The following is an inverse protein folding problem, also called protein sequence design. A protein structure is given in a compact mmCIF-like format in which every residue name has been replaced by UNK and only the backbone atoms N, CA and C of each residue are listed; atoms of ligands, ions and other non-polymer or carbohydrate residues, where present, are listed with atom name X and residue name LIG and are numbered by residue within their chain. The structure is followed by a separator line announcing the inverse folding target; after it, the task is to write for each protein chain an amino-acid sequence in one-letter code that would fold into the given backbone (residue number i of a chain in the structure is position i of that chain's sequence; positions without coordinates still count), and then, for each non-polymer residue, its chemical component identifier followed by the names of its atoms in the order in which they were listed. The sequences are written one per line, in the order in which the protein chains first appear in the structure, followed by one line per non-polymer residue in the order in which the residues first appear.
data_IF_699786546476
#
_entry.id   IF_699786546476
#
_cell.length_a   1.000
_cell.length_b   1.000
_cell.length_c   1.000
_cell.angle_alpha   90.00
_cell.angle_beta   90.00
_cell.angle_gamma   90.00
#
_symmetry.space_group_name_H-M   'P 1'
#
loop_
_entity.id
_entity.type
_entity.pdbx_description
1 polymer ?
#
# COMPACT_ATOMS: atom_id res chain seq x y z
N UNK A 1 -13.55 -7.73 9.75
CA UNK A 1 -12.44 -8.09 10.13
C UNK A 1 -12.36 -8.70 11.54
N UNK A 2 -11.60 -9.98 11.88
CA UNK A 2 -11.55 -10.79 12.72
C UNK A 2 -10.60 -10.10 13.70
N UNK A 3 -9.48 -9.26 13.64
CA UNK A 3 -8.62 -8.86 14.09
C UNK A 3 -9.22 -7.31 14.46
N UNK A 4 -9.21 -6.63 15.29
CA UNK A 4 -8.47 -5.19 15.48
C UNK A 4 -8.23 -4.94 16.85
N UNK A 5 -7.91 -3.32 16.95
CA UNK A 5 -7.18 -2.55 17.95
C UNK A 5 -9.00 -2.00 18.67
N UNK A 6 -9.18 -1.75 19.94
CA UNK A 6 -10.44 -1.57 20.20
C UNK A 6 -11.41 -2.64 20.12
N UNK A 7 -12.79 -2.18 19.91
CA UNK A 7 -13.92 -3.30 19.53
C UNK A 7 -14.03 -4.49 20.77
N UNK A 8 -14.06 -3.41 22.16
CA UNK A 8 -13.94 -3.81 23.41
C UNK A 8 -15.03 -4.91 23.92
N UNK A 9 -16.18 -4.59 23.49
CA UNK A 9 -17.79 -5.10 23.53
C UNK A 9 -17.91 -6.15 22.45
N UNK A 10 -16.62 -6.83 21.72
CA UNK A 10 -16.68 -7.63 20.72
C UNK A 10 -15.60 -8.76 21.01
N UNK A 11 -14.82 -8.49 22.06
CA UNK A 11 -13.61 -9.30 23.25
C UNK A 11 -14.19 -10.82 23.01
N UNK A 12 -13.75 -12.01 22.95
CA UNK A 12 -12.74 -12.07 22.79
C UNK A 12 -12.92 -12.33 20.99
N UNK A 13 -14.25 -12.16 20.62
CA UNK A 13 -14.35 -12.88 19.50
C UNK A 13 -13.07 -12.02 18.13
N UNK A 14 -13.23 -10.44 18.10
CA UNK A 14 -12.49 -9.60 17.84
C UNK A 14 -10.67 -9.84 18.71
N UNK A 15 -9.76 -10.41 18.01
CA UNK A 15 -8.83 -10.04 18.84
C UNK A 15 -7.84 -8.77 18.49
N UNK A 16 -6.98 -8.24 19.66
CA UNK A 16 -6.04 -7.00 19.22
C UNK A 16 -4.93 -7.82 19.09
N UNK A 17 -4.07 -9.37 18.96
CA UNK A 17 -2.99 -9.99 19.14
C UNK A 17 -2.80 -9.64 17.38
N UNK A 18 -1.74 -8.70 17.08
CA UNK A 18 -1.49 -8.70 15.33
C UNK A 18 -0.67 -10.53 15.24
N UNK A 19 -0.84 -10.50 13.49
CA UNK A 19 -0.02 -11.38 13.05
C UNK A 19 1.34 -10.58 12.61
N UNK A 20 2.17 -11.20 13.06
CA UNK A 20 3.62 -10.94 12.45
C UNK A 20 4.85 -11.47 11.24
N UNK A 21 4.99 -10.60 10.54
CA UNK A 21 5.92 -11.56 9.73
C UNK A 21 7.16 -10.45 9.47
N UNK A 22 7.99 -11.02 9.06
CA UNK A 22 9.51 -10.30 9.06
C UNK A 22 10.27 -11.21 7.66
N UNK A 23 10.73 -10.38 6.98
CA UNK A 23 11.12 -10.51 5.35
C UNK A 23 12.35 -9.87 5.45
N UNK A 24 13.36 -11.10 4.96
CA UNK A 24 15.03 -10.15 4.90
C UNK A 24 14.94 -9.26 3.06
N UNK A 25 15.35 -8.12 3.26
CA UNK A 25 15.47 -7.29 1.99
C UNK A 25 16.39 -7.87 0.92
N UNK A 26 16.30 -8.05 -0.32
CA UNK A 26 17.07 -8.49 -1.52
C UNK A 26 17.23 -7.26 -2.51
N UNK A 27 17.83 -7.35 -3.38
CA UNK A 27 18.02 -5.89 -3.81
C UNK A 27 17.05 -6.30 -4.87
N UNK A 28 15.99 -6.91 -5.42
CA UNK A 28 14.74 -7.21 -5.91
C UNK A 28 13.87 -6.31 -5.50
N UNK A 29 13.95 -6.05 -4.56
CA UNK A 29 12.91 -5.28 -3.29
C UNK A 29 13.23 -3.73 -3.74
N UNK A 30 12.51 -3.29 -4.22
CA UNK A 30 12.06 -1.69 -4.58
C UNK A 30 11.56 -0.74 -4.01
N UNK A 31 10.55 -1.52 -3.64
CA UNK A 31 9.50 -0.25 -2.57
C UNK A 31 8.30 -0.96 -1.84
N UNK A 32 7.93 -0.46 -0.75
CA UNK A 32 6.73 -1.48 0.06
C UNK A 32 5.49 -0.20 -0.12
N UNK A 33 4.52 -1.04 -0.19
CA UNK A 33 3.35 -0.19 -0.37
C UNK A 33 2.35 -0.27 1.12
N UNK A 34 1.96 0.27 1.93
CA UNK A 34 0.70 0.41 2.55
C UNK A 34 -0.70 1.05 2.19
N UNK A 35 -1.53 0.83 2.59
CA UNK A 35 -3.00 1.28 2.07
C UNK A 35 -3.92 0.31 2.85
N UNK A 36 -5.34 1.40 2.64
CA UNK A 36 -6.09 1.05 3.58
C UNK A 36 -6.97 0.50 2.48
N UNK A 37 -8.39 -0.66 2.99
CA UNK A 37 -8.92 -1.37 1.92
C UNK A 37 -9.79 -0.23 0.71
N UNK A 38 -9.74 0.72 1.27
CA UNK A 38 -9.83 1.86 0.46
C UNK A 38 -9.65 1.86 -0.87
N UNK A 39 -7.82 1.35 -0.94
CA UNK A 39 -7.36 1.24 -2.25
C UNK A 39 -7.57 0.02 -2.48
N UNK A 40 -7.42 -1.26 -1.71
CA UNK A 40 -7.20 -2.45 -2.13
C UNK A 40 -8.41 -3.11 -3.02
N UNK A 41 -9.97 -2.66 -2.40
CA UNK A 41 -10.94 -2.99 -2.86
C UNK A 41 -10.81 -3.11 -4.54
N UNK A 42 -9.94 -1.86 -4.87
CA UNK A 42 -10.87 -1.22 -6.84
C UNK A 42 -9.12 -1.32 -7.05
N UNK A 43 -7.88 -1.47 -6.48
CA UNK A 43 -7.11 -1.56 -7.11
C UNK A 43 -6.29 -2.57 -7.35
N UNK A 44 -5.78 -3.24 -8.10
CA UNK A 44 -4.89 -4.96 -7.53
C UNK A 44 -3.58 -4.44 -7.73
N UNK A 45 -2.49 -5.57 -7.30
CA UNK A 45 -1.05 -5.12 -7.30
C UNK A 45 -0.79 -4.78 -8.45
N UNK A 46 -0.74 -5.62 -8.98
CA UNK A 46 -0.37 -5.69 -10.64
C UNK A 46 -0.48 -3.83 -11.16
N UNK A 47 -1.66 -3.49 -11.11
CA UNK A 47 -1.95 -2.31 -10.97
C UNK A 47 -1.30 -1.15 -10.57
N UNK A 48 -0.60 -1.15 -9.39
CA UNK A 48 -0.07 -0.55 -8.09
C UNK A 48 1.10 -0.85 -8.77
N UNK A 49 2.15 -1.64 -9.12
CA UNK A 49 2.88 -2.19 -10.16
C UNK A 49 3.71 -1.12 -11.40
N UNK A 50 2.11 -1.20 -12.26
CA UNK A 50 2.32 -0.19 -13.14
C UNK A 50 2.30 1.21 -12.94
N UNK A 51 0.86 1.88 -12.05
CA UNK A 51 1.17 3.27 -11.69
C UNK A 51 2.42 3.72 -10.98
N UNK A 52 3.13 2.61 -10.52
CA UNK A 52 4.47 3.40 -9.33
C UNK A 52 5.74 3.71 -10.83
N UNK A 53 5.30 2.75 -11.82
CA UNK A 53 6.68 2.44 -12.29
C UNK A 53 6.51 3.66 -13.73
N UNK A 54 4.84 4.07 -13.93
CA UNK A 54 4.73 5.60 -14.61
C UNK A 54 4.73 6.71 -13.77
N UNK A 55 4.91 6.73 -12.68
CA UNK A 55 5.06 7.53 -11.29
C UNK A 55 6.38 7.99 -11.06
N UNK A 56 7.09 7.09 -10.99
CA UNK A 56 8.85 6.91 -10.23
C UNK A 56 9.80 8.02 -10.07
N UNK A 57 9.07 8.72 -11.44
CA UNK A 57 9.73 9.89 -11.68
C UNK A 57 10.37 11.51 -10.91
N UNK A 58 8.41 11.02 -9.95
CA UNK A 58 8.27 11.89 -9.44
C UNK A 58 7.50 10.92 -8.04
N UNK A 59 8.50 10.59 -7.20
CA UNK A 59 8.25 9.70 -6.09
C UNK A 59 7.13 10.16 -4.82
N UNK A 60 7.59 11.58 -5.12
CA UNK A 60 6.09 12.28 -4.07
C UNK A 60 4.58 11.55 -4.45
N UNK A 61 4.79 11.99 -5.68
CA UNK A 61 3.21 11.83 -6.28
C UNK A 61 2.50 10.06 -6.02
N UNK A 62 3.77 9.21 -5.68
CA UNK A 62 2.94 7.55 -5.87
C UNK A 62 1.66 7.31 -5.72
N UNK A 63 2.28 7.80 -4.37
CA UNK A 63 0.71 7.69 -3.19
C UNK A 63 -0.29 8.27 -3.65
N UNK A 64 0.22 9.56 -3.82
CA UNK A 64 -1.43 10.47 -4.41
C UNK A 64 -1.61 10.10 -5.80
N UNK A 65 -1.31 9.48 -6.35
CA UNK A 65 -1.42 8.65 -7.91
C UNK A 65 -2.37 7.39 -7.62
N UNK A 66 -1.99 6.39 -6.81
CA UNK A 66 -2.40 5.94 -6.31
C UNK A 66 -3.94 6.01 -5.59
N UNK A 67 -3.63 6.67 -4.87
CA UNK A 67 -5.05 7.69 -4.20
C UNK A 67 -6.16 7.95 -5.12
N UNK A 68 -5.81 8.63 -6.06
CA UNK A 68 -6.71 8.91 -6.91
C UNK A 68 -7.38 8.34 -7.98
N UNK A 69 -6.31 7.06 -8.28
CA UNK A 69 -6.92 5.74 -9.42
C UNK A 69 -8.26 5.42 -8.39
N UNK A 70 -7.82 4.79 -7.19
CA UNK A 70 -8.59 4.10 -6.36
C UNK A 70 -10.57 5.07 -6.49
N UNK A 71 -9.50 6.17 -6.29
CA UNK A 71 -10.84 7.38 -6.28
C UNK A 71 -11.63 7.40 -7.82
N UNK A 72 -11.01 7.43 -8.93
CA UNK A 72 -11.89 7.35 -9.89
C UNK A 72 -12.24 6.10 -10.29
N UNK A 73 -11.80 5.20 -10.02
CA UNK A 73 -12.33 3.69 -10.09
C UNK A 73 -13.69 3.30 -8.88
N UNK A 74 -13.82 4.30 -8.16
CA UNK A 74 -15.23 4.96 -7.71
C UNK A 74 -15.04 4.36 -6.48
N UNK A 75 -13.92 3.92 -5.66
CA UNK A 75 -13.73 3.63 -3.83
C UNK A 75 -14.75 4.83 -3.37
N UNK A 76 -15.56 4.12 -3.02
CA UNK A 76 -16.60 4.61 -1.52
C UNK A 76 -15.91 4.92 -0.30
N UNK A 77 -15.18 4.57 0.52
CA UNK A 77 -14.28 4.42 1.47
C UNK A 77 -13.30 5.26 1.72
N UNK A 78 -12.69 5.67 2.38
CA UNK A 78 -11.18 6.84 3.19
C UNK A 78 -10.20 5.78 2.40
N UNK A 79 -9.58 6.64 1.19
CA UNK A 79 -7.91 6.14 0.84
C UNK A 79 -6.76 7.05 1.85
N UNK A 80 -6.34 5.91 2.02
CA UNK A 80 -4.79 6.41 2.81
C UNK A 80 -3.55 5.53 2.19
N UNK A 81 -2.59 5.83 1.41
CA UNK A 81 -1.25 5.11 0.82
C UNK A 81 -0.34 5.86 1.34
N UNK A 82 0.57 4.72 1.77
CA UNK A 82 2.17 5.17 1.85
C UNK A 82 2.83 4.10 0.77
N UNK A 83 4.05 4.78 0.54
CA UNK A 83 4.92 4.69 -0.75
C UNK A 83 6.14 4.82 -0.03
N UNK A 84 7.10 3.39 0.33
CA UNK A 84 8.49 3.06 0.65
C UNK A 84 9.24 2.73 -0.20
N UNK A 85 10.31 3.76 -1.13
CA UNK A 85 11.47 3.62 -1.83
C UNK A 85 12.47 2.78 -0.92
N UNK A 86 12.65 1.59 -0.94
CA UNK A 86 13.57 0.69 -0.28
C UNK A 86 15.10 0.75 -0.45
N UNK A 87 15.27 1.59 -2.06
CA UNK A 87 16.28 1.64 -2.59
C UNK A 87 16.09 3.50 -3.02
N UNK A 88 17.60 3.97 -3.64
CA UNK A 88 17.31 5.31 -3.94
C UNK A 88 17.15 5.40 -4.74
N UNK A 89 15.77 6.70 -5.02
CA UNK A 89 14.65 6.21 -6.16
C UNK A 89 15.44 6.36 -7.73
N UNK A 90 16.56 6.96 -7.63
CA UNK A 90 17.42 6.81 -9.11
C UNK A 90 17.54 5.66 -9.39
N UNK A 91 17.65 4.49 -8.80
CA UNK A 91 17.96 3.25 -8.85
C UNK A 91 16.67 2.39 -9.52
N UNK A 92 15.58 3.19 -9.09
CA UNK A 92 14.17 2.78 -9.28
C UNK A 92 13.54 3.24 -10.86
N UNK A 93 14.29 4.43 -11.00
CA UNK A 93 14.21 5.28 -12.28
C UNK A 93 14.93 4.53 -14.00
N UNK A 94 16.37 3.73 -13.03
CA UNK A 94 16.63 3.01 -13.91
C UNK A 94 16.29 1.73 -14.49
N UNK A 95 15.57 1.73 -13.71
CA UNK A 95 15.11 -0.38 -13.92
C UNK A 95 13.76 -0.09 -14.64
N UNK A 96 12.98 0.92 -14.91
CA UNK A 96 12.20 1.39 -15.60
C UNK A 96 12.10 2.28 -16.38
#
# INVERSE_FOLDING_TARGET
VTRSIGDDDLKPAVTALPEITETDLTADDEFLVMASDGLWDVVGNEDVLSIIKDTVKEPGMCSKRLATEASARGSKDNITVIVVFLRPVSTAERIY
#
